data_IF_473233134503
#
_entry.id   IF_473233134503
#
_cell.length_a   1.000
_cell.length_b   1.000
_cell.length_c   1.000
_cell.angle_alpha   90.00
_cell.angle_beta   90.00
_cell.angle_gamma   90.00
#
_symmetry.space_group_name_H-M   'P 1'
#
loop_
_entity.id
_entity.type
_entity.pdbx_description
1 polymer ?
#
# COMPACT_ATOMS: atom_id res chain seq x y z
N UNK A 1 15.21 9.79 6.84
CA UNK A 1 13.82 9.29 7.02
C UNK A 1 12.93 9.03 8.28
N UNK A 2 13.52 8.40 8.62
CA UNK A 2 12.73 7.68 9.93
C UNK A 2 13.14 8.48 11.31
N UNK A 3 14.03 9.13 11.98
CA UNK A 3 14.05 9.74 12.99
C UNK A 3 13.35 11.16 12.17
N UNK A 4 13.11 11.56 11.12
CA UNK A 4 11.93 12.63 11.07
C UNK A 4 10.34 12.41 11.12
N UNK A 5 10.22 11.15 10.78
CA UNK A 5 9.16 10.71 11.02
C UNK A 5 8.66 10.42 12.29
N UNK A 6 9.38 10.04 13.54
CA UNK A 6 9.47 10.11 15.07
C UNK A 6 9.23 11.70 15.31
N UNK A 7 10.19 12.49 15.23
CA UNK A 7 9.80 14.09 15.71
C UNK A 7 8.58 14.52 14.86
N UNK A 8 8.55 14.00 13.78
CA UNK A 8 7.15 14.42 13.59
C UNK A 8 5.37 13.98 14.16
N UNK A 9 5.52 12.48 14.53
CA UNK A 9 4.92 11.90 15.38
C UNK A 9 4.98 12.65 17.12
N UNK A 10 5.92 12.70 17.65
CA UNK A 10 6.36 13.33 19.25
C UNK A 10 5.51 14.90 18.59
N UNK A 11 5.57 15.47 17.94
CA UNK A 11 4.93 17.36 17.66
C UNK A 11 3.21 16.67 17.53
N UNK A 12 2.77 15.70 17.46
CA UNK A 12 1.63 15.29 17.31
C UNK A 12 0.72 14.64 19.21
N UNK A 13 1.65 14.20 19.50
CA UNK A 13 1.06 13.32 20.74
C UNK A 13 1.24 14.62 21.81
N UNK A 14 0.20 14.20 22.95
CA UNK A 14 0.44 15.14 24.50
C UNK A 14 1.77 15.15 25.08
N UNK A 15 2.40 16.38 25.42
CA UNK A 15 3.19 15.86 27.12
C UNK A 15 2.98 15.60 27.51
N UNK A 16 3.35 14.51 28.73
CA UNK A 16 3.47 13.41 29.32
C UNK A 16 2.71 11.99 29.21
N UNK A 17 3.53 11.61 27.98
CA UNK A 17 2.85 10.48 27.35
C UNK A 17 4.21 9.71 26.78
N UNK A 18 3.52 7.90 26.79
CA UNK A 18 4.25 7.21 26.00
C UNK A 18 3.80 6.75 24.33
N UNK A 19 4.28 5.90 24.15
CA UNK A 19 3.48 5.71 22.88
C UNK A 19 4.05 4.43 22.68
N UNK A 20 3.31 3.15 22.33
CA UNK A 20 3.66 1.99 22.07
C UNK A 20 3.66 1.68 20.28
N UNK A 21 5.03 0.61 19.99
CA UNK A 21 4.37 0.40 18.52
C UNK A 21 5.08 -1.15 18.20
N UNK A 22 4.57 -1.61 18.07
CA UNK A 22 4.94 -3.35 17.67
C UNK A 22 4.90 -3.75 16.06
N UNK A 23 6.33 -4.11 16.15
CA UNK A 23 6.34 -4.85 14.25
C UNK A 23 5.39 -6.34 14.41
N UNK A 24 4.81 -6.79 15.00
CA UNK A 24 4.36 -7.70 14.81
C UNK A 24 4.95 -9.18 15.17
N UNK A 25 4.05 -9.99 15.04
CA UNK A 25 4.64 -11.65 14.66
C UNK A 25 4.62 -12.48 12.96
N UNK A 26 5.27 -12.95 12.95
CA UNK A 26 4.66 -14.03 11.92
C UNK A 26 3.96 -14.96 12.11
N UNK A 27 3.67 -15.45 11.21
CA UNK A 27 1.92 -16.64 11.80
C UNK A 27 2.52 -17.63 11.07
N UNK A 28 1.58 -18.85 11.78
CA UNK A 28 2.20 -19.96 11.20
C UNK A 28 1.08 -20.05 9.89
N UNK A 29 2.04 -20.84 9.16
CA UNK A 29 1.63 -21.50 8.03
C UNK A 29 0.86 -23.08 8.10
N UNK A 30 2.00 -24.04 8.17
CA UNK A 30 1.68 -25.10 8.44
C UNK A 30 2.95 -26.17 8.96
N UNK A 31 2.36 -27.06 10.24
CA UNK A 31 3.24 -27.22 10.91
C UNK A 31 4.67 -26.60 11.81
N UNK A 32 5.39 -26.74 11.00
CA UNK A 32 6.55 -25.87 11.38
C UNK A 32 6.86 -24.68 10.65
N UNK A 33 6.50 -24.65 9.77
CA UNK A 33 6.60 -23.20 8.97
C UNK A 33 5.58 -22.52 9.41
N UNK A 34 6.28 -20.98 9.08
CA UNK A 34 5.76 -19.76 8.99
C UNK A 34 5.40 -19.19 7.47
N UNK A 35 4.54 -18.31 7.63
CA UNK A 35 4.63 -17.83 6.62
C UNK A 35 5.70 -16.18 6.70
N UNK A 36 6.30 -15.98 5.77
CA UNK A 36 7.05 -14.59 5.83
C UNK A 36 6.80 -13.32 6.49
N UNK A 37 7.71 -13.08 7.37
CA UNK A 37 7.23 -11.88 8.15
C UNK A 37 7.15 -10.75 7.29
N UNK A 38 6.14 -10.20 7.20
CA UNK A 38 5.03 -8.77 7.09
C UNK A 38 5.36 -7.80 8.34
N UNK A 39 6.37 -6.78 8.23
CA UNK A 39 6.01 -5.82 9.36
C UNK A 39 4.88 -4.75 9.35
N UNK A 40 4.45 -4.68 10.85
CA UNK A 40 3.61 -3.46 11.07
C UNK A 40 3.91 -2.00 9.96
N UNK A 41 3.09 -1.81 9.33
CA UNK A 41 3.62 -1.06 8.50
C UNK A 41 3.66 0.70 9.03
N UNK A 42 2.97 0.74 10.68
CA UNK A 42 3.28 2.41 11.17
C UNK A 42 4.38 2.00 12.11
N UNK A 43 4.74 0.80 12.60
CA UNK A 43 6.27 0.79 13.33
C UNK A 43 7.62 0.57 11.83
N UNK A 44 7.23 0.27 10.87
CA UNK A 44 8.45 0.54 9.32
C UNK A 44 8.43 2.01 9.50
N UNK A 45 7.02 3.23 9.13
CA UNK A 45 7.21 3.99 9.22
C UNK A 45 8.35 4.90 10.30
N UNK A 46 8.15 4.37 11.29
CA UNK A 46 8.98 5.11 12.78
C UNK A 46 10.45 4.58 12.48
N UNK A 47 10.68 3.20 11.86
CA UNK A 47 11.94 2.97 12.61
C UNK A 47 12.86 2.16 11.40
N UNK A 48 11.76 1.98 10.44
CA UNK A 48 12.58 1.38 9.06
C UNK A 48 13.32 -0.55 9.50
N UNK A 49 13.09 -0.69 10.76
CA UNK A 49 13.64 -2.19 10.79
C UNK A 49 12.19 -3.43 10.63
N UNK A 50 12.76 -4.35 9.84
CA UNK A 50 11.61 -5.54 9.29
C UNK A 50 12.21 -6.65 10.59
N UNK A 51 12.32 -6.56 12.08
CA UNK A 51 12.27 -7.48 12.62
C UNK A 51 11.17 -8.03 13.69
N UNK A 52 10.50 -9.47 13.51
CA UNK A 52 9.79 -9.93 14.11
C UNK A 52 10.28 -9.56 15.73
N UNK A 53 9.06 -9.21 16.13
CA UNK A 53 9.04 -9.03 18.01
C UNK A 53 9.17 -8.31 18.44
N UNK A 54 9.59 -7.05 17.58
CA UNK A 54 9.88 -5.77 18.05
C UNK A 54 9.38 -4.89 18.94
N UNK A 55 9.57 -4.04 19.59
CA UNK A 55 8.63 -2.96 20.54
C UNK A 55 9.22 -1.33 20.15
N UNK A 56 8.95 -0.34 19.66
CA UNK A 56 9.46 0.86 19.81
C UNK A 56 8.55 1.57 21.03
N UNK A 57 9.26 2.42 21.66
CA UNK A 57 8.65 3.37 22.77
C UNK A 57 9.67 4.22 22.45
N UNK A 58 8.32 5.40 22.37
CA UNK A 58 8.57 7.26 22.18
C UNK A 58 8.41 7.75 23.47
N UNK A 59 8.75 8.28 24.25
CA UNK A 59 8.51 9.12 25.56
C UNK A 59 8.70 10.28 25.33
N UNK A 60 7.52 11.34 26.05
CA UNK A 60 7.40 12.58 25.71
C UNK A 60 7.11 13.46 27.45
N UNK A 61 8.18 13.53 27.66
CA UNK A 61 7.80 14.67 29.37
C UNK A 61 7.86 15.77 29.06
N UNK A 62 7.58 16.93 28.94
CA UNK A 62 7.78 18.40 28.72
C UNK A 62 8.58 18.45 27.85
N UNK A 63 9.84 19.40 27.81
CA UNK A 63 10.96 19.22 26.57
C UNK A 63 11.48 17.85 26.13
N UNK A 64 11.90 17.37 27.04
CA UNK A 64 12.27 15.92 26.40
C UNK A 64 11.26 14.80 25.91
N UNK A 65 12.27 14.18 24.97
CA UNK A 65 11.71 13.08 23.81
C UNK A 65 12.90 11.97 24.03
N UNK A 66 12.14 11.01 24.31
CA UNK A 66 13.17 9.69 24.20
C UNK A 66 12.44 8.96 23.57
N UNK A 67 13.56 8.27 22.88
CA UNK A 67 13.28 6.79 21.38
C UNK A 67 13.86 5.61 21.69
N UNK A 68 13.26 4.72 22.31
CA UNK A 68 13.80 3.16 22.64
C UNK A 68 13.04 1.92 21.84
N UNK A 69 13.94 1.26 21.26
CA UNK A 69 13.45 -0.07 20.89
C UNK A 69 14.09 -1.38 21.50
N UNK A 70 13.08 -2.04 21.72
CA UNK A 70 13.12 -3.51 22.34
C UNK A 70 13.20 -4.74 21.15
N UNK A 71 14.36 -5.30 21.23
CA UNK A 71 14.65 -6.43 20.22
C UNK A 71 14.68 -7.82 20.49
N UNK A 72 13.92 -8.73 20.08
CA UNK A 72 14.16 -10.34 20.40
C UNK A 72 15.58 -10.39 20.89
N UNK A 73 15.72 -11.49 21.86
CA UNK A 73 16.78 -11.71 22.51
C UNK A 73 17.67 -12.61 21.90
N UNK A 74 19.17 -12.44 21.32
CA UNK A 74 19.93 -12.64 20.91
C UNK A 74 20.10 -14.27 21.32
N UNK A 75 19.46 -15.38 20.65
CA UNK A 75 19.65 -16.67 20.85
C UNK A 75 20.52 -17.20 19.40
N UNK A 76 21.59 -17.95 20.23
CA UNK A 76 22.99 -18.32 19.01
C UNK A 76 22.50 -19.57 18.48
N UNK A 77 21.43 -19.98 18.92
CA UNK A 77 20.47 -21.61 18.11
C UNK A 77 19.54 -21.12 17.49
N UNK A 78 18.67 -19.82 17.37
CA UNK A 78 17.80 -19.52 16.71
C UNK A 78 18.44 -18.70 15.47
N UNK A 79 20.16 -18.23 15.24
CA UNK A 79 20.64 -17.83 14.44
C UNK A 79 20.96 -18.55 13.35
N UNK A 80 21.15 -20.29 13.49
CA UNK A 80 21.44 -21.02 12.90
C UNK A 80 19.75 -21.58 11.92
N UNK A 81 18.84 -20.73 12.88
CA UNK A 81 17.59 -21.13 11.82
C UNK A 81 16.72 -20.55 11.19
N UNK A 82 17.64 -19.04 11.83
CA UNK A 82 17.05 -17.88 10.96
C UNK A 82 17.79 -16.77 10.52
N UNK A 83 18.16 -16.30 9.62
CA UNK A 83 19.08 -15.44 9.16
C UNK A 83 18.50 -14.16 9.52
N UNK A 84 17.47 -13.45 9.69
CA UNK A 84 16.79 -12.23 9.57
C UNK A 84 16.85 -11.59 11.17
N UNK A 85 17.68 -12.11 11.94
CA UNK A 85 17.73 -10.85 13.26
C UNK A 85 18.66 -10.26 13.24
N UNK A 86 18.62 -8.81 13.04
CA UNK A 86 19.24 -8.01 12.91
C UNK A 86 20.02 -7.60 14.59
N UNK A 87 21.32 -6.75 14.22
CA UNK A 87 22.15 -7.04 15.74
C UNK A 87 21.60 -5.22 15.63
N UNK A 88 22.52 -4.44 16.89
CA UNK A 88 22.03 -3.18 17.39
C UNK A 88 22.67 -2.14 16.70
N UNK A 89 24.07 -2.60 16.32
CA UNK A 89 24.66 -1.74 15.01
C UNK A 89 23.99 -1.46 13.82
N UNK A 90 23.26 -2.95 12.97
CA UNK A 90 22.68 -2.78 12.09
C UNK A 90 21.31 -1.50 12.17
N UNK A 91 20.65 -2.23 13.49
CA UNK A 91 19.83 -1.28 13.86
C UNK A 91 19.96 0.24 14.11
N UNK A 92 20.83 0.48 14.70
CA UNK A 92 21.13 1.74 14.71
C UNK A 92 21.13 2.44 13.34
N UNK A 93 22.26 1.73 12.44
CA UNK A 93 22.32 2.44 11.28
C UNK A 93 21.33 2.57 10.18
N UNK A 94 19.93 2.09 10.51
CA UNK A 94 19.21 1.61 9.97
C UNK A 94 17.94 3.07 10.29
N UNK A 95 17.66 2.86 11.89
CA UNK A 95 16.98 3.25 12.55
C UNK A 95 17.23 4.71 12.79
N UNK A 96 18.49 5.04 13.12
CA UNK A 96 19.55 6.23 13.82
C UNK A 96 18.60 6.14 15.49
N UNK A 97 18.69 5.06 16.20
CA UNK A 97 18.38 4.89 17.40
C UNK A 97 19.62 4.59 17.72
N UNK A 98 19.58 5.31 18.75
CA UNK A 98 21.22 5.14 19.91
C UNK A 98 21.61 3.88 20.26
N UNK A 99 22.87 3.43 19.96
CA UNK A 99 23.06 1.84 20.73
C UNK A 99 22.72 1.68 22.11
N UNK A 100 22.85 2.64 22.65
CA UNK A 100 22.51 2.50 24.14
C UNK A 100 21.35 2.65 24.61
N UNK A 101 19.98 2.71 23.51
CA UNK A 101 18.91 2.85 23.53
C UNK A 101 17.82 1.88 22.86
N UNK A 102 18.77 0.96 22.78
CA UNK A 102 18.18 -0.57 22.33
C UNK A 102 18.53 -1.42 23.02
N UNK A 103 17.21 -1.94 23.44
CA UNK A 103 17.53 -3.22 24.76
C UNK A 103 16.83 -4.88 23.97
N UNK A 104 17.34 -5.39 25.00
CA UNK A 104 16.64 -7.15 24.68
C UNK A 104 14.99 -7.08 25.29
N UNK A 105 14.06 -8.17 24.94
CA UNK A 105 12.58 -8.53 25.17
C UNK A 105 12.69 -8.78 26.39
N UNK A 106 13.88 -9.14 27.62
CA UNK A 106 13.24 -9.84 28.06
C UNK A 106 13.44 -8.71 29.56
N UNK A 107 13.91 -7.55 29.06
CA UNK A 107 14.02 -6.83 30.16
C UNK A 107 12.79 -5.95 29.80
N UNK A 108 11.97 -5.54 29.17
CA UNK A 108 10.75 -4.94 28.74
C UNK A 108 10.30 -4.69 29.91
N UNK A 109 9.62 -5.58 30.57
CA UNK A 109 8.06 -5.47 31.18
C UNK A 109 8.84 -5.04 32.86
N UNK A 110 10.30 -4.75 33.51
CA UNK A 110 10.61 -4.19 34.37
C UNK A 110 10.81 -2.77 33.55
N UNK A 111 11.74 -2.45 32.76
CA UNK A 111 11.73 -1.72 32.42
C UNK A 111 10.92 -0.56 32.34
N UNK A 112 9.64 -0.73 31.71
CA UNK A 112 8.31 -0.36 30.77
C UNK A 112 7.42 0.18 32.44
N UNK A 113 7.84 -0.45 33.71
CA UNK A 113 7.08 -0.23 34.90
C UNK A 113 8.03 0.89 35.49
N UNK A 114 9.26 0.87 35.47
CA UNK A 114 10.28 1.84 35.83
C UNK A 114 9.58 3.32 35.57
N UNK A 115 9.68 2.99 33.84
CA UNK A 115 9.95 4.43 33.26
C UNK A 115 8.16 4.85 33.47
N UNK A 116 6.92 3.77 33.96
CA UNK A 116 5.96 4.81 34.08
C UNK A 116 5.63 5.66 35.35
N UNK A 117 6.36 4.24 36.61
CA UNK A 117 6.71 4.99 38.08
C UNK A 117 7.19 6.39 37.69
N UNK A 118 8.31 6.76 37.00
CA UNK A 118 9.11 7.84 36.71
C UNK A 118 7.71 9.21 36.60
N UNK A 119 6.66 9.16 36.14
CA UNK A 119 5.64 9.77 35.78
C UNK A 119 5.37 10.40 37.29
N UNK A 120 5.36 10.14 38.41
CA UNK A 120 5.32 9.70 39.39
C UNK A 120 3.16 10.32 39.02
N UNK A 121 3.28 11.63 40.22
CA UNK A 121 2.04 12.15 39.96
C UNK A 121 1.41 12.82 38.95
N UNK A 122 2.27 12.54 37.86
CA UNK A 122 1.62 12.86 36.48
C UNK A 122 1.34 11.24 35.61
N UNK A 123 0.20 11.12 35.39
CA UNK A 123 -0.39 9.65 35.44
C UNK A 123 0.30 10.18 33.89
N UNK A 124 1.09 9.08 33.03
CA UNK A 124 1.31 9.44 31.50
C UNK A 124 -0.20 9.16 31.03
N UNK A 125 -0.27 9.42 29.67
CA UNK A 125 -1.16 9.09 28.64
C UNK A 125 -0.13 8.05 27.74
N UNK A 126 -0.97 6.87 27.32
CA UNK A 126 -0.24 5.80 26.72
C UNK A 126 -0.97 5.47 25.58
N UNK A 127 -0.30 5.59 24.29
CA UNK A 127 -0.79 5.46 22.81
C UNK A 127 -0.46 4.40 22.31
N UNK A 128 -1.22 3.63 21.59
CA UNK A 128 -1.13 2.16 21.28
C UNK A 128 -1.54 2.17 19.75
N UNK A 129 -1.29 1.56 18.75
CA UNK A 129 -1.39 1.92 17.07
C UNK A 129 -2.74 0.85 17.21
N UNK A 130 -3.65 1.14 17.07
CA UNK A 130 -5.22 0.29 17.12
C UNK A 130 -6.25 0.39 16.02
N UNK A 131 -5.67 0.02 14.34
CA UNK A 131 -6.67 0.29 13.15
C UNK A 131 -7.93 0.14 13.36
N UNK A 132 -8.22 1.70 12.78
CA UNK A 132 -9.92 1.67 12.78
C UNK A 132 -10.77 0.86 12.31
N UNK A 133 -10.62 -0.01 11.25
CA UNK A 133 -10.97 -0.87 10.41
C UNK A 133 -11.19 -2.30 10.81
N UNK A 134 -10.54 -2.34 11.18
CA UNK A 134 -10.26 -3.94 11.93
C UNK A 134 -11.30 -4.62 12.83
N UNK A 135 -12.45 -3.91 12.79
CA UNK A 135 -13.66 -4.16 14.09
C UNK A 135 -14.11 -5.60 14.54
N UNK A 136 -13.61 -6.45 12.90
CA UNK A 136 -14.58 -7.44 12.59
C UNK A 136 -13.13 -8.53 12.62
N UNK A 137 -12.50 -8.29 12.71
CA UNK A 137 -10.88 -9.33 12.94
C UNK A 137 -10.08 -9.15 13.75
N UNK A 138 -9.40 -10.49 14.59
CA UNK A 138 -8.28 -10.20 15.66
C UNK A 138 -7.60 -9.22 15.23
N UNK A 139 -6.93 -8.34 15.92
CA UNK A 139 -6.21 -7.40 15.62
C UNK A 139 -5.42 -7.19 17.47
N UNK A 140 -3.81 -7.46 16.85
CA UNK A 140 -3.26 -7.63 18.15
C UNK A 140 -2.79 -6.33 19.06
N UNK A 141 -3.04 -5.51 18.33
CA UNK A 141 -3.55 -3.62 18.82
C UNK A 141 -4.41 -3.84 20.25
N UNK A 142 -5.24 -4.28 20.03
CA UNK A 142 -6.12 -4.53 21.04
C UNK A 142 -5.67 -5.96 21.88
N UNK A 143 -5.08 -6.59 21.82
CA UNK A 143 -4.10 -7.17 22.34
C UNK A 143 -3.85 -7.02 23.37
N UNK A 144 -2.45 -6.23 23.18
CA UNK A 144 -1.58 -5.39 23.73
C UNK A 144 -2.34 -4.56 24.58
N UNK A 145 -3.43 -3.61 24.75
CA UNK A 145 -4.15 -2.73 25.20
C UNK A 145 -4.60 -3.53 26.72
N UNK A 146 -5.06 -4.58 26.08
CA UNK A 146 -5.52 -5.58 27.39
C UNK A 146 -4.45 -5.88 28.68
N UNK A 147 -3.33 -6.75 27.83
CA UNK A 147 -2.49 -6.83 28.55
C UNK A 147 -1.57 -5.56 29.09
N UNK A 148 -1.73 -4.87 29.09
CA UNK A 148 -1.38 -2.94 29.82
C UNK A 148 -2.20 -2.75 30.68
N UNK A 149 -3.64 -3.12 30.58
CA UNK A 149 -4.35 -2.48 31.25
C UNK A 149 -4.85 -3.42 32.97
N UNK A 150 -4.38 -4.94 32.24
CA UNK A 150 -4.28 -5.58 33.22
C UNK A 150 -3.31 -5.41 34.56
N UNK A 151 -2.21 -4.51 33.80
CA UNK A 151 -1.32 -4.35 35.05
C UNK A 151 -1.25 -3.09 35.37
N UNK A 152 -1.63 -2.10 34.52
CA UNK A 152 -2.26 -0.28 34.79
C UNK A 152 -3.57 -0.14 34.76
N UNK A 153 -4.57 -0.12 35.32
CA UNK A 153 -5.57 -0.21 34.69
C UNK A 153 -6.34 1.27 34.85
N UNK A 154 -5.58 2.44 35.71
CA UNK A 154 -5.62 3.62 35.77
C UNK A 154 -5.26 4.74 34.96
N UNK A 155 -4.45 4.22 33.89
CA UNK A 155 -3.98 4.65 32.46
C UNK A 155 -4.60 4.94 31.62
N UNK A 156 -4.54 6.42 31.50
CA UNK A 156 -5.31 7.29 29.86
C UNK A 156 -4.77 6.06 29.09
N UNK A 157 -5.61 5.39 27.77
CA UNK A 157 -5.40 4.71 26.64
C UNK A 157 -5.80 5.44 25.43
N UNK A 158 -4.59 5.98 24.88
CA UNK A 158 -5.08 6.94 23.33
C UNK A 158 -4.64 6.35 21.90
N UNK A 159 -5.61 5.96 21.13
CA UNK A 159 -5.02 5.41 19.60
C UNK A 159 -4.00 6.64 19.00
N UNK A 160 -3.20 6.11 18.59
CA UNK A 160 -2.22 6.88 17.72
C UNK A 160 -2.34 6.47 16.04
N UNK A 161 -3.08 5.28 15.75
CA UNK A 161 -3.55 5.18 14.25
C UNK A 161 -3.89 6.63 13.67
N UNK A 162 -4.99 7.47 13.70
CA UNK A 162 -5.52 8.34 13.23
C UNK A 162 -3.97 9.81 13.06
N UNK A 163 -3.26 9.63 13.69
CA UNK A 163 -2.26 10.39 13.95
C UNK A 163 -0.98 9.73 13.00
N UNK A 164 -0.92 8.67 12.54
CA UNK A 164 -0.31 7.99 11.88
C UNK A 164 -0.55 8.31 10.55
N UNK A 165 -1.98 7.80 10.24
CA UNK A 165 -2.63 8.01 9.06
C UNK A 165 -2.16 9.74 8.08
N UNK A 166 -2.36 10.55 9.38
CA UNK A 166 -2.37 11.65 8.57
C UNK A 166 -0.68 12.04 8.58
N UNK A 167 0.17 11.45 9.32
CA UNK A 167 1.60 11.49 8.61
C UNK A 167 1.51 10.75 7.59
N UNK A 168 1.64 9.24 7.18
CA UNK A 168 2.21 8.94 6.58
C UNK A 168 0.89 9.30 4.85
N UNK A 169 -0.03 10.19 5.13
CA UNK A 169 -1.06 10.78 4.11
C UNK A 169 0.20 11.33 2.97
N UNK A 170 1.05 12.34 3.34
CA UNK A 170 1.92 13.33 2.83
C UNK A 170 3.47 12.59 3.15
N UNK A 171 4.02 12.47 1.82
CA UNK A 171 4.95 11.25 1.68
C UNK A 171 6.58 12.48 1.68
N UNK A 172 7.19 12.15 2.20
CA UNK A 172 8.45 12.91 2.09
C UNK A 172 9.33 12.49 1.04
N UNK A 173 10.38 13.16 0.37
CA UNK A 173 10.81 12.85 -1.00
C UNK A 173 11.61 11.62 -0.83
N UNK A 174 12.18 11.12 -0.12
CA UNK A 174 12.77 9.34 -0.07
C UNK A 174 11.49 8.51 0.09
N UNK A 175 10.20 8.88 0.67
CA UNK A 175 9.13 7.86 0.60
C UNK A 175 8.92 7.54 -1.41
N UNK A 176 8.26 9.28 -2.03
CA UNK A 176 8.40 9.45 -2.91
C UNK A 176 9.54 8.90 -3.79
N UNK A 177 10.76 8.57 -3.68
CA UNK A 177 11.90 7.76 -4.29
C UNK A 177 11.73 6.43 -4.20
N UNK A 178 11.18 5.95 -3.47
CA UNK A 178 10.77 4.34 -3.20
C UNK A 178 9.63 3.61 -4.19
N UNK A 179 8.32 5.01 -3.91
CA UNK A 179 7.11 4.51 -4.97
C UNK A 179 7.83 4.55 -6.44
N UNK A 180 8.89 5.77 -6.63
CA UNK A 180 9.10 5.83 -8.34
C UNK A 180 10.08 4.46 -8.36
N UNK A 181 10.69 4.07 -7.39
CA UNK A 181 11.14 2.76 -7.71
C UNK A 181 11.09 1.67 -7.74
N UNK A 182 9.69 1.37 -7.19
CA UNK A 182 8.92 0.51 -7.59
C UNK A 182 8.03 0.59 -8.34
N UNK A 183 7.25 1.53 -9.14
CA UNK A 183 6.86 2.09 -10.44
C UNK A 183 7.89 1.60 -11.67
N UNK A 184 9.32 2.16 -11.22
CA UNK A 184 10.12 1.88 -12.61
C UNK A 184 10.32 -0.13 -12.74
N UNK A 185 10.36 -0.69 -11.31
CA UNK A 185 10.69 -2.18 -11.40
C UNK A 185 9.06 -2.23 -12.49
N UNK A 186 8.02 -1.85 -11.66
CA UNK A 186 6.60 -2.46 -12.69
C UNK A 186 7.06 -2.36 -13.96
N UNK A 187 7.15 -1.12 -14.81
CA UNK A 187 7.24 -0.71 -15.83
C UNK A 187 8.26 -2.01 -17.00
N UNK A 188 9.29 -1.91 -16.24
CA UNK A 188 10.00 -3.21 -16.86
C UNK A 188 9.69 -4.48 -16.85
N UNK A 189 9.12 -4.90 -15.43
CA UNK A 189 7.89 -6.26 -15.43
C UNK A 189 7.34 -6.29 -16.16
N UNK A 190 6.32 -5.12 -16.60
CA UNK A 190 5.12 -4.99 -17.90
C UNK A 190 5.92 -5.36 -19.44
N UNK A 191 7.14 -4.14 -19.49
CA UNK A 191 7.79 -4.80 -20.73
C UNK A 191 8.05 -5.80 -21.05
N UNK A 192 8.45 -6.90 -19.87
CA UNK A 192 9.35 -8.24 -19.39
C UNK A 192 8.13 -9.44 -20.30
N UNK A 193 6.80 -8.52 -19.72
CA UNK A 193 5.88 -9.77 -19.61
C UNK A 193 4.92 -9.15 -21.16
N UNK A 194 4.84 -8.43 -21.89
CA UNK A 194 4.35 -8.01 -23.20
C UNK A 194 5.33 -8.92 -24.18
N UNK A 195 6.82 -8.67 -24.41
CA UNK A 195 7.70 -9.68 -25.12
C UNK A 195 7.42 -10.87 -24.70
N UNK A 196 6.60 -11.37 -24.03
CA UNK A 196 6.52 -13.10 -23.65
C UNK A 196 5.04 -13.35 -23.91
N UNK A 197 4.39 -12.61 -24.02
CA UNK A 197 3.19 -12.72 -24.18
C UNK A 197 2.23 -13.73 -25.82
N UNK A 198 2.85 -13.60 -26.25
CA UNK A 198 2.78 -14.60 -27.70
C UNK A 198 2.82 -15.93 -27.38
N UNK A 199 3.89 -16.15 -26.67
CA UNK A 199 3.90 -17.45 -25.78
C UNK A 199 3.21 -18.52 -24.94
N UNK A 200 2.04 -17.44 -23.79
CA UNK A 200 1.56 -17.69 -23.07
C UNK A 200 -0.18 -18.43 -23.44
N UNK A 201 -0.73 -19.55 -22.86
CA UNK A 201 -1.80 -19.92 -23.53
C UNK A 201 -3.16 -20.31 -22.45
N UNK A 202 -2.52 -19.73 -20.95
CA UNK A 202 -3.05 -19.38 -19.70
C UNK A 202 -2.65 -17.88 -19.34
N UNK A 203 -3.17 -17.46 -18.27
CA UNK A 203 -3.69 -16.31 -17.72
C UNK A 203 -2.23 -16.52 -16.73
N UNK A 204 -2.13 -17.47 -16.07
CA UNK A 204 -1.10 -17.40 -14.83
C UNK A 204 0.50 -17.46 -15.54
N UNK A 205 0.49 -17.45 -16.97
CA UNK A 205 1.73 -17.90 -17.65
C UNK A 205 1.91 -16.08 -17.85
N UNK A 206 1.24 -15.45 -17.85
CA UNK A 206 1.36 -14.09 -17.99
C UNK A 206 1.82 -13.22 -16.59
N UNK A 207 0.90 -13.96 -15.26
CA UNK A 207 1.37 -13.59 -14.35
C UNK A 207 2.99 -13.46 -13.63
N UNK A 208 3.31 -15.03 -14.20
CA UNK A 208 4.69 -16.10 -14.03
C UNK A 208 5.64 -14.83 -14.99
N UNK A 209 5.65 -14.40 -16.17
CA UNK A 209 6.75 -13.87 -16.56
C UNK A 209 6.97 -12.17 -15.62
N UNK A 210 5.78 -11.78 -15.19
CA UNK A 210 5.73 -10.23 -14.34
C UNK A 210 6.17 -10.73 -13.50
N UNK A 211 6.13 -12.08 -12.22
CA UNK A 211 6.85 -12.20 -11.11
C UNK A 211 8.03 -13.24 -11.10
N UNK A 212 8.67 -12.97 -12.23
CA UNK A 212 10.03 -13.42 -12.63
C UNK A 212 11.08 -12.53 -12.75
N UNK A 213 10.58 -11.33 -13.38
CA UNK A 213 11.00 -10.52 -13.71
C UNK A 213 10.84 -9.53 -12.13
N UNK A 214 10.54 -9.44 -11.31
CA UNK A 214 10.13 -8.97 -9.76
C UNK A 214 11.36 -9.46 -8.91
N UNK A 215 11.07 -10.83 -8.52
CA UNK A 215 12.31 -11.96 -8.55
C UNK A 215 13.36 -11.45 -8.16
N UNK A 216 14.26 -11.57 -10.15
CA UNK A 216 15.41 -10.56 -10.45
C UNK A 216 15.76 -9.40 -9.95
N UNK A 217 14.79 -8.28 -9.62
CA UNK A 217 15.01 -7.63 -8.69
C UNK A 217 14.85 -7.47 -7.60
N UNK A 218 15.09 -8.64 -6.86
CA UNK A 218 14.05 -8.54 -5.36
C UNK A 218 13.40 -7.70 -4.73
N UNK A 219 12.31 -7.40 -5.86
CA UNK A 219 10.86 -7.21 -5.33
C UNK A 219 10.14 -7.98 -5.14
N UNK A 220 9.14 -7.66 -4.31
CA UNK A 220 7.97 -8.64 -4.40
C UNK A 220 6.22 -8.05 -5.18
N UNK A 221 5.49 -9.07 -5.19
CA UNK A 221 4.10 -8.63 -5.46
C UNK A 221 3.71 -7.66 -3.99
N UNK A 222 2.86 -6.73 -4.46
CA UNK A 222 2.05 -5.90 -3.35
C UNK A 222 0.98 -6.68 -2.93
N UNK A 223 -0.02 -7.36 -4.17
CA UNK A 223 -0.84 -7.97 -3.68
C UNK A 223 -0.85 -9.11 -4.96
N UNK A 224 -2.02 -9.92 -4.90
CA UNK A 224 -2.39 -10.77 -5.70
C UNK A 224 -2.13 -10.50 -7.11
N UNK A 225 -1.43 -10.71 -7.83
CA UNK A 225 -1.59 -10.01 -9.38
C UNK A 225 -2.85 -10.78 -9.95
N UNK A 226 -3.52 -9.44 -10.66
CA UNK A 226 -4.75 -10.35 -10.93
C UNK A 226 -4.56 -10.24 -12.84
N UNK A 227 -4.40 -11.09 -13.40
CA UNK A 227 -4.73 -11.57 -14.92
C UNK A 227 -6.03 -11.62 -15.34
N UNK A 228 -7.01 -10.85 -15.85
CA UNK A 228 -8.32 -11.27 -15.90
C UNK A 228 -8.58 -11.49 -17.60
N UNK A 229 -8.69 -12.43 -18.49
CA UNK A 229 -8.95 -12.26 -19.77
C UNK A 229 -10.40 -12.62 -19.63
N UNK A 230 -11.45 -11.69 -20.75
CA UNK A 230 -12.58 -11.56 -20.97
C UNK A 230 -13.76 -11.37 -20.02
N UNK A 231 -14.69 -12.83 -19.95
CA UNK A 231 -15.14 -12.45 -18.83
C UNK A 231 -14.69 -12.55 -17.25
N UNK A 232 -13.83 -13.12 -17.10
CA UNK A 232 -12.71 -12.90 -16.23
C UNK A 232 -12.75 -11.34 -15.54
N UNK A 233 -12.31 -10.41 -15.85
CA UNK A 233 -12.31 -9.18 -15.97
C UNK A 233 -13.55 -8.39 -15.36
N UNK A 234 -14.92 -8.86 -15.07
CA UNK A 234 -16.18 -8.15 -14.61
C UNK A 234 -15.81 -8.81 -13.14
N UNK A 235 -14.85 -9.37 -12.63
CA UNK A 235 -15.00 -9.83 -11.13
C UNK A 235 -13.39 -8.89 -10.69
N UNK A 236 -13.47 -8.09 -9.87
CA UNK A 236 -12.41 -6.85 -9.62
C UNK A 236 -11.20 -7.33 -8.92
N UNK A 237 -11.73 -8.55 -8.28
CA UNK A 237 -10.21 -9.15 -7.63
C UNK A 237 -10.33 -10.36 -8.14
N UNK A 238 -10.07 -10.90 -9.30
CA UNK A 238 -10.01 -12.30 -9.56
C UNK A 238 -8.61 -12.82 -9.81
N UNK A 239 -7.82 -13.27 -8.56
CA UNK A 239 -6.76 -14.10 -8.09
C UNK A 239 -7.01 -15.37 -8.99
N UNK A 240 -7.53 -15.78 -9.22
CA UNK A 240 -7.52 -17.41 -10.04
C UNK A 240 -6.44 -17.46 -10.84
N UNK A 241 -6.41 -16.73 -11.81
CA UNK A 241 -5.79 -16.63 -13.13
C UNK A 241 -5.20 -17.85 -13.83
N UNK A 242 -6.52 -18.65 -14.06
CA UNK A 242 -6.57 -19.96 -14.48
C UNK A 242 -7.05 -20.33 -15.78
N UNK A 243 -7.62 -19.27 -16.65
CA UNK A 243 -8.59 -19.47 -17.27
C UNK A 243 -7.59 -19.35 -18.87
N UNK A 244 -7.78 -20.20 -20.10
CA UNK A 244 -7.06 -20.45 -21.15
C UNK A 244 -7.62 -19.34 -21.77
N UNK A 245 -6.48 -18.50 -22.88
CA UNK A 245 -6.74 -17.42 -23.14
C UNK A 245 -7.29 -17.40 -24.61
N UNK A 246 -8.35 -16.47 -24.88
CA UNK A 246 -8.69 -16.26 -26.13
C UNK A 246 -8.26 -15.60 -27.07
N UNK A 247 -7.80 -15.51 -28.28
CA UNK A 247 -7.27 -14.37 -28.55
C UNK A 247 -7.88 -13.46 -28.86
N UNK A 248 -9.83 -13.40 -29.40
CA UNK A 248 -10.33 -12.58 -29.46
C UNK A 248 -10.40 -11.66 -28.39
N UNK A 249 -10.16 -11.94 -26.89
CA UNK A 249 -10.48 -11.37 -25.65
C UNK A 249 -9.05 -10.55 -24.95
N UNK A 250 -9.98 -9.09 -24.53
CA UNK A 250 -8.59 -8.07 -23.91
C UNK A 250 -8.52 -8.68 -22.85
N UNK A 251 -6.96 -8.79 -22.23
CA UNK A 251 -6.99 -9.23 -21.15
C UNK A 251 -6.62 -7.56 -20.08
N UNK A 252 -7.39 -7.82 -18.80
CA UNK A 252 -6.87 -6.62 -17.55
C UNK A 252 -5.98 -7.36 -17.04
N UNK A 253 -4.83 -6.59 -16.67
CA UNK A 253 -3.48 -6.96 -15.75
C UNK A 253 -3.68 -6.18 -15.19
N UNK A 254 -4.09 -6.17 -13.46
CA UNK A 254 -3.86 -5.86 -12.38
C UNK A 254 -2.54 -5.62 -11.40
N UNK A 255 -1.74 -4.86 -11.40
CA UNK A 255 -0.13 -5.80 -10.32
C UNK A 255 -0.01 -4.37 -9.67
N UNK A 256 0.96 -5.03 -8.72
CA UNK A 256 1.53 -4.13 -7.76
C UNK A 256 2.89 -4.59 -7.24
N UNK A 257 3.68 -3.56 -6.97
CA UNK A 257 5.41 -3.99 -7.03
C UNK A 257 5.86 -3.26 -5.60
N UNK A 258 5.77 -4.35 -4.53
CA UNK A 258 7.04 -3.86 -3.24
C UNK A 258 8.08 -3.69 -3.13
N UNK A 259 8.89 -2.71 -3.05
CA UNK A 259 10.20 -2.77 -2.88
C UNK A 259 10.28 -1.53 -1.60
N UNK A 260 11.51 -2.14 -0.65
CA UNK A 260 11.63 -1.43 0.77
C UNK A 260 10.07 -0.63 1.26
N UNK A 261 9.20 -1.81 1.10
CA UNK A 261 8.26 -1.57 1.99
C UNK A 261 7.41 -0.63 1.68
N UNK A 262 7.08 0.27 -0.07
CA UNK A 262 6.52 0.83 -1.11
C UNK A 262 6.08 0.53 -1.86
N UNK A 263 4.84 0.43 -2.29
CA UNK A 263 4.23 -0.09 -3.59
C UNK A 263 3.87 0.75 -4.85
N UNK A 264 3.79 0.02 -5.58
CA UNK A 264 3.24 0.76 -6.86
C UNK A 264 2.25 -0.15 -7.58
N UNK A 265 1.08 0.45 -7.91
CA UNK A 265 -0.30 -0.22 -8.22
C UNK A 265 -0.73 0.50 -9.18
N UNK A 266 -0.60 -0.31 -10.58
CA UNK A 266 -0.93 0.00 -12.13
C UNK A 266 -1.56 -0.92 -12.51
N UNK A 267 -2.76 -0.63 -13.42
CA UNK A 267 -3.45 -1.72 -14.53
C UNK A 267 -3.67 -1.29 -15.72
N UNK A 268 -3.41 -2.09 -16.19
CA UNK A 268 -3.24 -1.83 -17.77
C UNK A 268 -4.14 -3.31 -18.71
N UNK A 269 -4.81 -2.69 -19.68
CA UNK A 269 -5.38 -3.85 -20.73
C UNK A 269 -5.41 -3.67 -22.10
N UNK A 270 -5.01 -5.03 -22.25
CA UNK A 270 -4.16 -5.26 -23.46
C UNK A 270 -4.77 -6.26 -24.51
N UNK A 271 -5.38 -6.03 -25.92
CA UNK A 271 -5.19 -7.40 -26.52
C UNK A 271 -4.48 -8.59 -26.51
N UNK A 272 -4.74 -9.71 -26.90
CA UNK A 272 -3.99 -10.83 -26.15
C UNK A 272 -2.80 -11.16 -27.52
N UNK A 273 -4.06 -11.26 -28.72
CA UNK A 273 -2.95 -11.26 -30.50
C UNK A 273 -3.71 -10.77 -31.02
N UNK A 274 -4.77 -9.84 -31.00
CA UNK A 274 -4.76 -8.99 -32.70
C UNK A 274 -4.92 -7.55 -31.83
N UNK A 275 -5.42 -6.35 -32.94
CA UNK A 275 -5.90 -5.55 -32.51
C UNK A 275 -7.11 -5.45 -31.47
N UNK A 276 -7.19 -4.32 -30.76
CA UNK A 276 -8.65 -3.98 -30.43
C UNK A 276 -10.04 -4.14 -31.44
N UNK A 277 -10.95 -5.10 -31.24
CA UNK A 277 -12.07 -4.33 -32.07
C UNK A 277 -12.86 -3.40 -31.95
N UNK A 278 -13.46 -2.68 -32.57
CA UNK A 278 -14.32 -1.66 -32.29
C UNK A 278 -15.05 -0.93 -31.57
N UNK A 279 -15.55 -2.18 -30.91
CA UNK A 279 -16.24 -1.39 -29.56
C UNK A 279 -15.20 -1.77 -28.21
N UNK A 280 -14.56 -2.56 -28.42
CA UNK A 280 -13.39 -2.20 -27.40
C UNK A 280 -12.16 -0.91 -27.27
N UNK A 281 -11.92 -1.06 -28.85
CA UNK A 281 -11.44 0.46 -29.08
C UNK A 281 -12.44 1.79 -28.35
N UNK A 282 -13.32 1.64 -28.48
CA UNK A 282 -14.36 2.89 -27.78
C UNK A 282 -14.77 2.89 -26.40
N UNK A 283 -14.61 1.72 -25.97
CA UNK A 283 -15.13 1.26 -24.63
C UNK A 283 -13.33 1.73 -23.79
N UNK A 284 -12.07 1.21 -24.41
CA UNK A 284 -10.92 1.53 -23.95
C UNK A 284 -10.71 3.50 -23.69
N UNK A 285 -10.99 3.98 -25.08
CA UNK A 285 -10.78 5.13 -25.07
C UNK A 285 -11.66 5.83 -24.40
N UNK A 286 -13.21 5.93 -23.99
CA UNK A 286 -13.99 6.31 -22.97
C UNK A 286 -13.01 6.16 -21.46
N UNK A 287 -12.15 5.28 -20.77
CA UNK A 287 -12.03 5.16 -19.96
C UNK A 287 -11.04 5.68 -19.94
N UNK A 288 -9.91 5.60 -20.96
CA UNK A 288 -8.43 6.49 -20.98
C UNK A 288 -8.76 7.87 -20.92
N UNK A 289 -9.68 8.39 -21.58
CA UNK A 289 -9.73 9.76 -21.71
C UNK A 289 -10.31 10.33 -20.17
N UNK A 290 -11.17 9.44 -19.75
CA UNK A 290 -11.77 9.34 -17.78
C UNK A 290 -10.03 9.43 -17.40
N UNK A 291 -9.38 8.58 -17.36
CA UNK A 291 -8.13 8.72 -16.67
C UNK A 291 -7.60 9.39 -16.81
N UNK A 292 -7.06 10.44 -18.14
CA UNK A 292 -6.30 11.53 -18.54
C UNK A 292 -6.61 13.01 -17.96
N UNK A 293 -8.32 12.94 -18.61
CA UNK A 293 -9.25 14.21 -17.68
C UNK A 293 -8.84 14.21 -15.95
N UNK A 294 -9.05 13.20 -15.25
CA UNK A 294 -9.00 12.82 -14.11
C UNK A 294 -7.36 13.63 -13.30
N UNK A 295 -6.58 13.11 -14.08
CA UNK A 295 -5.31 13.17 -13.69
C UNK A 295 -5.01 14.73 -13.81
N UNK A 296 -5.27 15.31 -15.29
CA UNK A 296 -5.48 16.82 -15.65
C UNK A 296 -6.41 17.48 -14.45
N UNK A 297 -7.32 17.26 -13.70
CA UNK A 297 -7.84 18.06 -12.95
C UNK A 297 -7.48 18.06 -11.44
N UNK A 298 -6.98 17.02 -10.76
CA UNK A 298 -6.77 16.64 -9.65
C UNK A 298 -5.72 18.13 -9.11
N UNK A 299 -5.97 18.54 -7.49
CA UNK A 299 -5.22 19.24 -7.26
C UNK A 299 -5.45 18.99 -5.89
N UNK A 300 -4.44 19.79 -4.56
CA UNK A 300 -4.60 19.56 -3.71
C UNK A 300 -5.40 19.56 -2.28
N UNK A 301 -6.57 20.89 -3.00
CA UNK A 301 -8.25 20.86 -2.21
C UNK A 301 -9.12 20.20 -3.01
N UNK A 302 -8.68 19.25 -3.79
CA UNK A 302 -9.73 18.52 -4.22
C UNK A 302 -9.85 17.16 -3.05
N UNK A 303 -10.91 16.16 -3.01
CA UNK A 303 -10.85 14.87 -1.97
C UNK A 303 -11.24 13.99 -2.77
N UNK A 304 -11.01 12.73 -2.00
CA UNK A 304 -11.05 11.50 -2.97
C UNK A 304 -12.98 11.06 -3.41
N UNK A 305 -14.01 12.20 -2.78
CA UNK A 305 -15.46 12.05 -2.67
C UNK A 305 -15.05 12.61 -4.39
N UNK A 306 -14.65 14.08 -4.18
CA UNK A 306 -14.92 14.95 -5.83
C UNK A 306 -14.18 14.14 -6.83
N UNK A 307 -13.09 13.46 -6.49
CA UNK A 307 -12.44 12.67 -7.71
C UNK A 307 -13.93 11.81 -8.16
N UNK A 308 -14.10 10.57 -7.16
CA UNK A 308 -15.52 10.03 -7.41
C UNK A 308 -16.70 9.97 -8.48
N UNK A 309 -16.95 11.43 -7.88
CA UNK A 309 -18.16 12.01 -8.32
C UNK A 309 -17.92 12.73 -10.10
N UNK A 310 -16.99 13.09 -10.20
CA UNK A 310 -16.59 13.90 -11.60
C UNK A 310 -15.82 12.71 -12.26
N UNK A 311 -15.19 11.70 -11.74
CA UNK A 311 -15.13 10.22 -12.91
C UNK A 311 -16.60 9.75 -13.71
N UNK A 312 -17.17 9.47 -12.25
CA UNK A 312 -18.47 8.64 -12.18
C UNK A 312 -19.21 9.62 -13.94
N UNK A 313 -19.27 10.78 -13.24
CA UNK A 313 -19.82 11.87 -14.69
C UNK A 313 -19.65 11.67 -15.94
N UNK A 314 -18.05 11.85 -15.90
CA UNK A 314 -17.62 11.41 -17.51
C UNK A 314 -17.90 10.07 -17.70
N UNK A 315 -17.80 9.22 -17.08
CA UNK A 315 -17.80 7.95 -17.39
C UNK A 315 -19.30 7.26 -17.95
N UNK A 316 -20.06 8.20 -17.17
CA UNK A 316 -21.87 8.59 -18.08
C UNK A 316 -22.36 9.19 -18.79
N UNK A 317 -21.51 10.11 -19.45
CA UNK A 317 -21.99 10.62 -20.15
C UNK A 317 -21.08 10.16 -21.33
N UNK A 318 -19.91 9.43 -21.24
CA UNK A 318 -19.32 8.90 -22.37
C UNK A 318 -19.89 7.57 -22.64
N UNK A 319 -20.82 7.12 -21.51
CA UNK A 319 -21.44 5.53 -21.82
C UNK A 319 -22.65 6.21 -22.55
N UNK A 320 -23.56 6.92 -22.44
CA UNK A 320 -24.83 7.11 -23.03
C UNK A 320 -24.62 7.38 -24.76
N UNK A 321 -23.05 8.33 -24.94
CA UNK A 321 -22.81 8.33 -26.20
C UNK A 321 -22.56 7.33 -26.86
N UNK A 322 -22.31 6.18 -26.43
CA UNK A 322 -22.13 4.82 -26.98
C UNK A 322 -23.42 3.96 -27.12
N UNK A 323 -24.50 5.15 -26.83
CA UNK A 323 -25.92 3.83 -26.69
C UNK A 323 -25.83 2.92 -25.19
N UNK A 324 -25.16 2.86 -24.43
CA UNK A 324 -25.71 2.35 -23.16
C UNK A 324 -26.32 3.37 -22.33
N UNK A 325 -27.72 2.65 -21.70
CA UNK A 325 -28.60 3.91 -21.17
C UNK A 325 -28.63 3.40 -19.69
N UNK A 326 -28.58 2.65 -19.35
CA UNK A 326 -28.04 2.20 -17.73
C UNK A 326 -27.53 3.19 -17.04
N UNK A 327 -27.81 3.07 -15.45
CA UNK A 327 -27.17 3.99 -14.85
C UNK A 327 -25.83 3.61 -14.95
N UNK A 328 -25.08 4.23 -14.49
CA UNK A 328 -23.51 4.42 -14.28
C UNK A 328 -22.87 2.62 -13.47
N UNK A 329 -23.42 3.06 -12.32
CA UNK A 329 -23.56 2.01 -11.22
C UNK A 329 -23.51 0.59 -11.78
N UNK A 330 -24.29 0.47 -13.06
CA UNK A 330 -24.34 -0.82 -13.45
C UNK A 330 -23.01 -1.05 -14.20
N UNK A 331 -22.16 -0.46 -14.28
CA UNK A 331 -21.09 -0.67 -14.83
C UNK A 331 -19.86 -0.08 -14.38
N UNK A 332 -19.73 0.81 -13.35
CA UNK A 332 -18.48 1.01 -12.70
C UNK A 332 -19.26 1.29 -11.56
N UNK A 333 -18.31 0.12 -10.57
CA UNK A 333 -19.11 -0.19 -9.11
C UNK A 333 -17.48 0.07 -7.70
N UNK A 334 -16.69 0.64 -8.01
CA UNK A 334 -15.33 0.54 -7.47
C UNK A 334 -15.23 2.21 -7.03
N UNK A 335 -14.35 2.76 -5.84
CA UNK A 335 -13.75 3.97 -6.17
C UNK A 335 -12.63 4.24 -7.56
N UNK A 336 -12.63 5.37 -7.70
CA UNK A 336 -11.96 5.87 -9.05
C UNK A 336 -10.60 6.17 -8.47
N UNK A 337 -9.77 6.30 -6.94
CA UNK A 337 -8.46 6.69 -6.39
C UNK A 337 -8.70 6.40 -4.59
N UNK A 338 -7.34 5.73 -4.94
CA UNK A 338 -6.99 5.78 -3.24
C UNK A 338 -5.79 5.99 -2.84
N UNK A 339 -5.50 6.28 -1.65
CA UNK A 339 -3.98 6.57 -0.69
C UNK A 339 -3.34 5.40 -1.06
N UNK A 340 -1.72 5.78 -2.10
CA UNK A 340 -0.73 4.66 -2.35
C UNK A 340 0.45 5.19 -1.07
N UNK A 341 1.00 4.25 -1.13
CA UNK A 341 2.63 4.00 -0.08
C UNK A 341 3.05 3.06 0.57
N UNK A 342 2.83 2.54 2.20
CA UNK A 342 3.86 1.43 2.80
C UNK A 342 2.46 0.59 2.61
N UNK A 343 1.05 0.55 2.14
CA UNK A 343 0.13 0.24 2.27
C UNK A 343 -0.16 0.52 0.13
N UNK A 344 -0.62 -0.68 0.16
CA UNK A 344 -1.51 -0.32 -1.30
C UNK A 344 -2.57 0.09 -1.61
N UNK A 345 -3.40 0.22 -0.48
CA UNK A 345 -4.18 1.15 -0.11
C UNK A 345 -4.27 1.51 1.41
N UNK A 346 -3.26 2.60 1.08
CA UNK A 346 -3.00 3.33 2.14
C UNK A 346 -3.38 4.01 2.76
N UNK A 347 -3.06 4.98 4.35
CA UNK A 347 -3.97 5.23 5.65
C UNK A 347 -5.55 5.26 4.63
N UNK A 348 -6.28 3.82 5.38
CA UNK A 348 -7.51 3.80 5.47
C UNK A 348 -8.10 4.19 6.56
N UNK A 349 -9.00 4.97 6.72
CA UNK A 349 -9.60 5.52 7.60
C UNK A 349 -9.61 7.35 7.38
N UNK A 350 -8.87 7.78 6.83
CA UNK A 350 -9.17 8.98 6.07
C UNK A 350 -10.55 9.52 5.73
N UNK A 351 -11.04 10.51 6.13
CA UNK A 351 -12.56 10.84 5.36
C UNK A 351 -12.52 10.84 3.72
N UNK A 352 -13.20 10.54 2.98
CA UNK A 352 -12.62 10.67 1.56
C UNK A 352 -13.98 12.18 1.46
N UNK A 353 -13.75 12.79 2.15
CA UNK A 353 -14.41 14.41 2.10
C UNK A 353 -13.12 15.42 2.40
N UNK A 354 -12.03 14.79 2.75
CA UNK A 354 -11.14 14.99 2.70
C UNK A 354 -9.97 15.58 2.04
N UNK A 355 -9.42 16.68 2.07
CA UNK A 355 -8.35 17.05 1.24
C UNK A 355 -7.74 16.57 0.67
N UNK A 356 -7.17 16.04 -0.21
CA UNK A 356 -6.41 15.46 -0.69
C UNK A 356 -5.13 15.68 -0.03
N UNK A 357 -4.27 16.63 -0.22
CA UNK A 357 -3.08 17.31 0.09
C UNK A 357 -2.22 17.55 -0.49
N UNK A 358 -1.02 18.34 -0.65
CA UNK A 358 -0.09 17.97 -1.28
C UNK A 358 0.95 17.12 -0.86
N UNK A 359 1.38 16.62 -1.95
CA UNK A 359 2.88 15.21 -1.85
C UNK A 359 2.34 13.80 -1.27
N UNK A 360 0.81 13.67 -1.10
CA UNK A 360 -0.32 12.43 -1.00
C UNK A 360 0.20 11.85 -2.90
N UNK A 361 0.17 10.83 -2.58
CA UNK A 361 0.25 9.59 -3.47
C UNK A 361 -0.98 9.12 -3.81
N UNK A 362 -1.47 8.79 -4.84
CA UNK A 362 -2.73 8.36 -4.78
C UNK A 362 -3.05 7.37 -6.20
N UNK A 363 -3.55 6.27 -6.40
CA UNK A 363 -3.97 5.80 -7.78
C UNK A 363 -5.18 6.89 -8.63
N UNK A 364 -5.18 6.63 -9.77
CA UNK A 364 -6.07 7.43 -11.03
C UNK A 364 -6.73 5.89 -11.49
N UNK A 365 -7.50 5.59 -11.29
CA UNK A 365 -8.31 3.89 -11.81
C UNK A 365 -9.94 3.95 -12.40
N UNK A 366 -10.16 4.72 -13.08
CA UNK A 366 -11.32 4.44 -13.94
C UNK A 366 -11.49 3.79 -14.93
N UNK A 367 -12.94 2.87 -14.69
CA UNK A 367 -12.83 1.49 -15.30
C UNK A 367 -14.39 1.11 -15.71
N UNK A 368 -14.72 0.49 -16.60
CA UNK A 368 -16.18 -0.08 -17.15
C UNK A 368 -15.93 -1.66 -17.31
N UNK A 369 -16.95 -2.25 -16.69
CA UNK A 369 -17.72 -3.49 -16.44
C UNK A 369 -18.93 -3.49 -17.39
N UNK A 370 -18.63 -4.68 -18.43
CA UNK A 370 -19.99 -4.35 -19.63
C UNK A 370 -20.49 -5.90 -19.89
N UNK A 371 -21.15 -6.38 -18.49
CA UNK A 371 -21.03 -8.01 -18.56
C UNK A 371 -22.01 -8.50 -20.05
N UNK A 372 -22.80 -8.63 -20.35
CA UNK A 372 -22.95 -8.73 -22.11
C UNK A 372 -21.94 -8.51 -22.93
N UNK A 373 -21.21 -7.72 -23.17
CA UNK A 373 -20.04 -8.01 -23.66
C UNK A 373 -18.62 -8.53 -23.22
N UNK A 374 -18.61 -9.19 -22.12
CA UNK A 374 -17.73 -10.04 -21.80
C UNK A 374 -16.45 -9.24 -21.32
N UNK A 375 -16.73 -7.98 -20.91
CA UNK A 375 -15.75 -7.11 -21.28
C UNK A 375 -15.27 -6.00 -19.94
N UNK A 376 -14.37 -6.32 -19.50
CA UNK A 376 -13.78 -5.10 -18.55
C UNK A 376 -12.45 -4.70 -18.90
N UNK A 377 -12.87 -3.42 -18.53
CA UNK A 377 -11.41 -2.25 -18.56
C UNK A 377 -11.30 -1.37 -17.53
N UNK A 378 -9.86 -1.18 -16.88
CA UNK A 378 -9.71 -0.49 -16.08
C UNK A 378 -7.96 -0.20 -16.48
N UNK A 379 -7.82 1.07 -16.46
CA UNK A 379 -6.54 1.92 -16.26
C UNK A 379 -5.97 2.77 -15.28
N UNK A 380 -4.83 2.92 -14.81
CA UNK A 380 -4.69 2.98 -13.81
C UNK A 380 -3.34 3.99 -13.29
N UNK A 381 -3.24 4.80 -13.04
CA UNK A 381 -2.03 5.28 -12.95
C UNK A 381 -1.37 6.15 -11.82
N UNK A 382 -0.16 5.96 -10.76
CA UNK A 382 0.14 6.45 -10.20
C UNK A 382 0.14 7.79 -10.12
N UNK A 383 -0.15 8.63 -9.39
CA UNK A 383 0.11 10.23 -9.07
C UNK A 383 0.95 11.08 -7.94
N UNK A 384 1.56 11.72 -7.94
CA UNK A 384 1.84 12.71 -6.79
C UNK A 384 0.96 14.29 -6.78
N UNK A 385 0.37 14.38 -6.09
CA UNK A 385 -0.40 15.82 -5.88
C UNK A 385 0.53 17.28 -5.00
N UNK A 386 1.17 17.89 -6.02
CA UNK A 386 1.87 18.86 -5.75
C UNK A 386 1.17 20.23 -5.65
N UNK A 387 1.40 21.25 -5.01
CA UNK A 387 0.93 22.82 -4.77
C UNK A 387 0.34 23.10 -5.87
N UNK A 388 0.29 22.67 -7.28
CA UNK A 388 -0.10 23.47 -8.34
C UNK A 388 -0.27 22.73 -9.26
N UNK A 389 -1.18 21.23 -9.13
CA UNK A 389 -1.32 19.93 -9.65
C UNK A 389 -0.69 18.65 -9.47
N UNK A 390 -0.68 17.93 -10.40
CA UNK A 390 0.16 16.79 -9.53
C UNK A 390 1.23 16.36 -10.88
N UNK A 391 1.67 15.13 -10.50
CA UNK A 391 2.67 14.40 -11.56
C UNK A 391 2.28 13.21 -11.28
N UNK A 392 2.28 13.16 -12.43
CA UNK A 392 2.02 11.63 -12.51
C UNK A 392 3.24 10.51 -13.08
N UNK A 393 3.51 9.60 -12.11
CA UNK A 393 4.85 9.22 -11.66
C UNK A 393 4.95 7.66 -12.71
N UNK A 394 3.89 7.16 -13.22
CA UNK A 394 3.69 5.91 -13.94
C UNK A 394 3.39 6.56 -15.59
N UNK A 395 3.78 8.03 -15.58
CA UNK A 395 3.85 8.38 -16.95
C UNK A 395 4.35 7.63 -18.45
N UNK A 396 5.51 7.06 -17.93
CA UNK A 396 6.06 6.21 -18.93
C UNK A 396 5.48 4.49 -19.45
N UNK A 397 4.78 4.35 -18.54
CA UNK A 397 3.90 3.15 -18.56
C UNK A 397 3.21 2.97 -19.79
N UNK A 398 3.15 2.25 -21.02
CA UNK A 398 2.27 3.01 -21.87
C UNK A 398 0.60 2.53 -21.48
N UNK A 399 -0.17 3.43 -22.67
CA UNK A 399 -1.54 3.20 -22.15
C UNK A 399 -2.53 3.69 -23.58
N UNK A 400 -1.65 3.95 -24.27
CA UNK A 400 -2.34 4.35 -25.46
C UNK A 400 -2.18 3.33 -26.32
N UNK A 401 -3.63 3.53 -27.22
CA UNK A 401 -4.17 2.29 -28.23
C UNK A 401 -2.71 1.95 -28.70
N UNK A 402 -2.16 2.85 -29.63
CA UNK A 402 -0.73 2.10 -30.78
C UNK A 402 0.43 2.23 -29.81
N UNK A 403 0.27 2.57 -28.87
CA UNK A 403 1.89 2.05 -28.15
C UNK A 403 1.73 0.64 -27.94
N UNK A 404 0.37 0.12 -26.76
CA UNK A 404 0.07 -0.94 -26.64
C UNK A 404 -0.26 -2.61 -27.88
N UNK A 405 -0.52 -2.08 -29.07
CA UNK A 405 -1.12 -3.02 -29.91
C UNK A 405 0.63 -2.51 -30.45
N UNK A 406 1.42 -1.57 -30.62
CA UNK A 406 2.98 -2.30 -31.24
C UNK A 406 3.63 -2.66 -30.57
N UNK A 407 3.58 -2.60 -28.95
CA UNK A 407 4.26 -3.88 -28.18
C UNK A 407 4.00 -5.03 -27.98
N UNK A 408 2.75 -5.18 -28.01
CA UNK A 408 1.98 -7.14 -29.01
C UNK A 408 2.51 -7.40 -30.09
N UNK A 409 2.10 -6.78 -30.98
CA UNK A 409 2.34 -7.43 -32.10
C UNK A 409 3.31 -7.64 -32.96
N UNK A 410 4.93 -7.25 -31.87
CA UNK A 410 5.92 -7.60 -32.42
C UNK A 410 6.20 -8.79 -32.23
#
# INVERSE_FOLDING_TARGET
MFSNNRNRFFKCINDNSIALFYSGHSHYKSGDQLFPFEVNKNFYYLTGIQQDGSILILIKKSLMQKTFLFIPNINPIHKLWNDNQLNKEQITNISKISYNDIYEMKDFNVWLNQQICEFKSLSPKVYFDIPYYHKKYYCWGYEQVYKFLSSWPWIEIANSSPILLNLRKQKNNEEINYIKHAIDIHYHSLIYTFNNLKKCQYEFEISAHFHYFLEMQKAKNAFETIVASGKNALTLHYNKNNSKLNDEDICLMDAGVVINNYSSDITRCFPLKHKFTSIQNQIYDLVLNTNKILINWVKPEHSMQDLNRYGKQILAQGMLKLGFVEKIENYFYHSISHYLGLDTHDVLGISPEEPIGENSVISIEPGLYIEHLNLGIRIEDNIIVKKQGNINLSAKIPKEIAEIESLIIK
#
